data_IF_301403566085
#
_entry.id   IF_301403566085
#
_cell.length_a   1.000
_cell.length_b   1.000
_cell.length_c   1.000
_cell.angle_alpha   90.00
_cell.angle_beta   90.00
_cell.angle_gamma   90.00
#
_symmetry.space_group_name_H-M   'P 1'
#
loop_
_entity.id
_entity.type
_entity.pdbx_description
1 polymer ?
#
# COMPACT_ATOMS: atom_id res chain seq x y z
N UNK A 1 -27.25 11.59 -3.24
CA UNK A 1 -26.20 10.46 -3.90
C UNK A 1 -26.99 8.89 -4.49
N UNK A 2 -27.03 9.49 -5.64
CA UNK A 2 -27.67 7.88 -6.19
C UNK A 2 -26.51 6.67 -5.80
N UNK A 3 -27.35 6.11 -5.07
CA UNK A 3 -26.68 4.14 -5.27
C UNK A 3 -26.35 3.85 -6.62
N UNK A 4 -25.29 2.95 -6.91
CA UNK A 4 -24.58 2.49 -8.06
C UNK A 4 -25.54 0.84 -8.10
N UNK A 5 -26.24 0.29 -8.36
CA UNK A 5 -26.74 -0.96 -8.36
C UNK A 5 -25.75 -2.01 -9.24
N UNK A 6 -25.02 -3.02 -8.71
CA UNK A 6 -24.13 -3.94 -9.66
C UNK A 6 -25.19 -5.17 -9.56
N UNK A 7 -25.03 -5.87 -11.44
CA UNK A 7 -25.95 -7.14 -11.44
C UNK A 7 -24.62 -8.19 -11.02
N UNK A 8 -25.19 -9.13 -10.30
CA UNK A 8 -24.65 -10.05 -9.87
C UNK A 8 -24.94 -11.01 -10.80
N UNK A 9 -23.99 -11.83 -10.74
CA UNK A 9 -24.17 -13.45 -12.12
C UNK A 9 -23.81 -14.79 -10.94
N UNK A 10 -24.22 -15.73 -11.34
CA UNK A 10 -23.89 -17.17 -10.57
C UNK A 10 -22.84 -17.72 -11.01
N UNK A 11 -21.65 -18.25 -10.51
CA UNK A 11 -21.18 -18.62 -10.53
C UNK A 11 -19.95 -19.67 -9.89
N UNK A 12 -19.30 -20.76 -10.43
CA UNK A 12 -18.82 -21.70 -10.12
C UNK A 12 -17.25 -21.46 -9.35
N UNK A 13 -17.59 -22.02 -7.94
CA UNK A 13 -15.75 -21.67 -7.44
C UNK A 13 -15.32 -22.75 -7.23
N UNK A 14 -14.46 -23.37 -7.58
CA UNK A 14 -14.26 -25.04 -6.99
C UNK A 14 -15.33 -25.69 -6.76
N UNK A 15 -15.40 -26.31 -5.88
CA UNK A 15 -16.52 -26.81 -5.39
C UNK A 15 -17.71 -26.38 -4.69
N UNK A 16 -17.70 -25.26 -4.49
CA UNK A 16 -18.63 -24.05 -4.32
C UNK A 16 -19.61 -23.46 -5.09
N UNK A 17 -20.69 -23.18 -5.16
CA UNK A 17 -21.73 -21.97 -6.01
C UNK A 17 -20.91 -20.82 -5.38
N UNK A 18 -21.35 -19.45 -6.07
CA UNK A 18 -21.12 -18.23 -5.28
C UNK A 18 -21.38 -16.92 -6.62
N UNK A 19 -21.99 -16.01 -6.06
CA UNK A 19 -21.46 -15.01 -7.33
C UNK A 19 -20.76 -14.10 -7.72
N UNK A 20 -20.39 -13.70 -8.61
CA UNK A 20 -19.34 -12.76 -9.15
C UNK A 20 -19.58 -11.30 -9.28
N UNK A 21 -18.77 -10.91 -8.79
CA UNK A 21 -19.08 -9.11 -9.10
C UNK A 21 -18.51 -8.86 -10.26
N UNK A 22 -19.28 -7.51 -10.99
CA UNK A 22 -19.12 -7.19 -12.10
C UNK A 22 -17.21 -6.31 -12.01
N UNK A 23 -16.69 -6.39 -13.34
CA UNK A 23 -14.79 -5.80 -12.87
C UNK A 23 -15.40 -4.16 -12.45
N UNK A 24 -16.09 -3.69 -13.13
CA UNK A 24 -16.57 -2.42 -12.56
C UNK A 24 -17.26 -1.72 -11.28
N UNK A 25 -17.65 -2.74 -10.81
CA UNK A 25 -17.54 -2.72 -9.37
C UNK A 25 -16.30 -2.78 -8.48
N UNK A 26 -15.13 -3.23 -8.63
CA UNK A 26 -13.77 -3.23 -8.10
C UNK A 26 -12.61 -2.22 -9.43
N UNK A 27 -13.30 -1.55 -9.78
CA UNK A 27 -12.68 -0.33 -10.68
C UNK A 27 -13.24 0.66 -9.74
N UNK A 28 -14.36 0.77 -9.34
CA UNK A 28 -15.34 1.99 -9.28
C UNK A 28 -14.66 2.05 -7.21
N UNK A 29 -14.68 0.66 -6.59
CA UNK A 29 -14.34 0.46 -4.85
C UNK A 29 -12.71 -0.45 -5.18
N UNK A 30 -11.71 -0.49 -5.34
CA UNK A 30 -10.71 -1.24 -5.18
C UNK A 30 -9.85 -1.80 -4.01
N UNK A 31 -10.43 -1.25 -2.98
CA UNK A 31 -10.00 -1.95 -1.81
C UNK A 31 -10.68 -3.11 -1.48
N UNK A 32 -12.25 -3.57 -2.30
CA UNK A 32 -12.78 -4.94 -2.08
C UNK A 32 -12.00 -5.85 -2.92
N UNK A 33 -10.97 -5.59 -4.09
CA UNK A 33 -10.31 -6.84 -5.10
C UNK A 33 -9.98 -7.76 -4.50
N UNK A 34 -9.59 -7.80 -2.91
CA UNK A 34 -8.86 -8.92 -2.65
C UNK A 34 -9.67 -9.26 -1.26
N UNK A 35 -10.48 -8.07 -0.42
CA UNK A 35 -11.22 -8.34 0.92
C UNK A 35 -11.82 -9.94 1.04
N UNK A 36 -11.67 -9.61 2.46
CA UNK A 36 -12.19 -11.20 2.53
C UNK A 36 -13.54 -10.93 3.80
N UNK A 37 -14.32 -11.55 3.78
CA UNK A 37 -15.78 -10.60 4.66
C UNK A 37 -16.85 -11.80 5.05
N UNK A 38 -18.13 -11.52 5.25
CA UNK A 38 -19.46 -12.30 5.74
C UNK A 38 -20.43 -11.88 4.59
N UNK A 39 -21.32 -12.88 4.86
CA UNK A 39 -23.14 -12.74 4.06
C UNK A 39 -23.85 -13.28 5.56
N UNK A 40 -24.50 -12.01 5.79
CA UNK A 40 -26.01 -12.00 6.77
C UNK A 40 -27.11 -11.99 5.50
N UNK A 41 -28.11 -12.80 6.20
CA UNK A 41 -29.10 -13.34 5.24
C UNK A 41 -30.23 -12.23 6.44
N UNK A 42 -31.22 -11.36 5.82
CA UNK A 42 -32.24 -10.13 6.11
C UNK A 42 -33.09 -10.65 5.89
N UNK A 43 -33.65 -11.09 4.52
CA UNK A 43 -34.97 -11.78 4.23
C UNK A 43 -34.99 -12.93 3.07
N UNK A 44 -36.06 -13.36 2.97
CA UNK A 44 -35.69 -14.44 1.80
C UNK A 44 -35.23 -14.64 0.23
N UNK A 45 -35.02 -12.97 0.24
CA UNK A 45 -34.05 -12.32 -1.01
C UNK A 45 -33.07 -11.68 -0.87
N UNK A 46 -32.78 -11.84 0.24
CA UNK A 46 -32.49 -9.92 0.35
C UNK A 46 -30.94 -10.50 1.29
N UNK A 47 -29.92 -9.93 1.07
CA UNK A 47 -28.53 -10.29 1.71
C UNK A 47 -27.60 -9.23 1.76
N UNK A 48 -26.70 -8.75 3.17
CA UNK A 48 -26.03 -8.01 3.35
C UNK A 48 -24.76 -8.81 3.48
N UNK A 49 -23.60 -8.14 2.39
CA UNK A 49 -22.27 -8.50 2.06
C UNK A 49 -21.33 -7.58 3.00
N UNK A 50 -20.91 -7.98 3.88
CA UNK A 50 -19.43 -7.52 4.45
C UNK A 50 -18.36 -7.64 4.41
N UNK A 51 -17.53 -7.00 3.35
CA UNK A 51 -16.43 -7.08 3.21
C UNK A 51 -15.62 -6.53 4.67
N UNK A 52 -14.19 -7.06 4.54
CA UNK A 52 -13.29 -6.70 5.74
C UNK A 52 -12.28 -6.57 4.60
N UNK A 53 -12.14 -4.87 4.71
CA UNK A 53 -10.82 -4.26 3.50
C UNK A 53 -9.50 -4.89 4.00
N UNK A 54 -8.70 -5.52 3.29
CA UNK A 54 -7.41 -5.51 3.77
C UNK A 54 -7.05 -4.15 3.61
N UNK A 55 -7.06 -4.13 4.60
CA UNK A 55 -5.46 -2.92 5.05
C UNK A 55 -4.19 -3.70 4.41
N UNK A 56 -4.10 -3.86 2.71
CA UNK A 56 -3.09 -3.36 2.28
C UNK A 56 -2.24 -2.38 3.20
N UNK A 57 -1.69 -2.48 4.00
CA UNK A 57 -0.69 -2.25 4.50
C UNK A 57 -0.06 -2.36 3.02
N UNK A 58 0.45 -1.55 1.87
CA UNK A 58 1.31 -1.72 0.60
C UNK A 58 1.99 -3.00 0.83
N UNK A 59 2.18 -4.41 0.84
CA UNK A 59 3.12 -5.53 0.90
C UNK A 59 3.99 -5.58 -0.28
N UNK A 60 5.28 -4.83 -0.25
CA UNK A 60 6.25 -4.05 -0.77
C UNK A 60 6.58 -2.77 -0.86
N UNK A 61 5.55 -2.19 -0.18
CA UNK A 61 6.31 -0.44 -0.60
C UNK A 61 7.66 -0.38 0.16
N UNK A 62 7.67 -1.32 1.60
CA UNK A 62 9.01 -1.07 2.59
C UNK A 62 9.93 -2.11 1.39
N UNK A 63 9.57 -3.30 1.19
CA UNK A 63 10.33 -4.15 0.30
C UNK A 63 11.35 -3.61 -0.70
N UNK A 64 10.29 -2.63 -1.30
CA UNK A 64 11.03 -2.24 -2.77
C UNK A 64 11.28 -0.84 -2.60
N UNK A 65 10.87 -0.17 -1.86
CA UNK A 65 11.79 1.05 -1.06
C UNK A 65 13.12 0.76 -0.41
N UNK A 66 13.18 -0.67 0.11
CA UNK A 66 14.44 -0.95 0.44
C UNK A 66 15.51 -0.81 -0.13
N UNK A 67 14.88 -1.69 -1.47
CA UNK A 67 15.81 -2.27 -2.55
C UNK A 67 15.98 -0.73 -3.21
N UNK A 68 15.41 0.09 -3.17
CA UNK A 68 15.50 1.35 -3.78
C UNK A 68 16.60 2.09 -3.49
N UNK A 69 16.45 2.46 -1.91
CA UNK A 69 17.12 2.95 -1.20
C UNK A 69 18.69 2.68 -1.47
N UNK A 70 18.90 1.22 -1.35
CA UNK A 70 19.79 0.32 -1.66
C UNK A 70 20.71 0.77 -2.75
N UNK A 71 19.85 0.48 -3.78
CA UNK A 71 20.70 0.63 -5.35
C UNK A 71 20.61 2.33 -5.31
N UNK A 72 20.45 3.27 -4.23
CA UNK A 72 20.66 4.68 -4.57
C UNK A 72 21.92 5.09 -3.59
N UNK A 73 21.52 4.38 -2.72
CA UNK A 73 23.42 4.42 -2.17
C UNK A 73 24.01 4.07 -2.54
N UNK A 74 23.93 2.45 -3.19
CA UNK A 74 25.44 1.88 -3.74
C UNK A 74 25.92 2.66 -5.10
N UNK A 75 24.58 3.61 -5.83
CA UNK A 75 24.84 4.60 -6.86
C UNK A 75 25.57 6.05 -6.11
N UNK A 76 25.41 6.24 -4.77
CA UNK A 76 26.32 7.92 -5.06
C UNK A 76 27.36 7.17 -3.93
N UNK A 77 27.70 6.01 -3.25
CA UNK A 77 29.00 5.53 -3.01
C UNK A 77 30.07 5.21 -4.50
N UNK A 78 29.50 4.62 -5.22
CA UNK A 78 30.10 4.56 -6.22
C UNK A 78 30.23 5.71 -7.28
N UNK A 79 29.75 7.02 -6.70
CA UNK A 79 29.71 8.55 -7.69
C UNK A 79 31.15 8.98 -6.58
N UNK A 80 30.81 8.63 -5.42
CA UNK A 80 31.65 9.67 -3.87
C UNK A 80 33.62 8.85 -4.66
N UNK A 81 33.58 7.62 -4.70
CA UNK A 81 34.54 7.27 -5.11
C UNK A 81 35.33 7.52 -6.09
N UNK A 82 34.44 7.74 -7.00
CA UNK A 82 34.85 7.95 -8.69
C UNK A 82 35.33 9.30 -9.31
N UNK A 83 34.56 10.32 -8.23
CA UNK A 83 34.55 11.85 -8.16
C UNK A 83 34.63 12.25 -6.59
N UNK A 84 36.20 12.15 -6.25
CA UNK A 84 35.84 12.31 -4.59
C UNK A 84 37.07 13.48 -4.25
N UNK A 85 37.01 14.75 -5.79
CA UNK A 85 37.56 15.89 -5.39
C UNK A 85 35.91 16.89 -5.50
N UNK A 86 34.86 16.04 -5.64
CA UNK A 86 33.44 16.80 -5.16
C UNK A 86 32.91 16.71 -3.27
N UNK A 87 33.83 16.03 -3.16
CA UNK A 87 33.23 15.56 -1.42
C UNK A 87 33.86 16.33 -0.79
N UNK A 88 32.88 17.30 -0.04
CA UNK A 88 33.21 18.71 0.92
C UNK A 88 33.37 17.88 2.80
N UNK A 89 34.50 18.43 3.42
CA UNK A 89 34.12 17.78 4.72
C UNK A 89 33.08 18.11 5.66
N UNK A 90 32.19 17.33 6.06
CA UNK A 90 31.55 17.34 7.12
C UNK A 90 31.44 18.51 7.84
N UNK A 91 30.90 19.56 8.52
CA UNK A 91 30.97 20.55 9.03
C UNK A 91 30.55 20.44 10.30
N UNK A 92 30.61 20.96 11.67
CA UNK A 92 30.34 21.60 12.71
C UNK A 92 28.55 22.38 12.45
N UNK A 93 28.94 23.14 11.48
CA UNK A 93 27.32 23.68 11.32
C UNK A 93 26.48 23.22 10.48
N UNK A 94 26.78 22.03 9.43
CA UNK A 94 25.91 21.08 9.33
C UNK A 94 25.34 19.88 10.43
N UNK A 95 26.14 19.25 11.09
CA UNK A 95 25.57 19.24 12.09
C UNK A 95 24.45 19.69 13.05
N UNK A 96 24.61 20.50 13.53
CA UNK A 96 23.92 21.90 13.95
C UNK A 96 22.41 21.84 13.01
N UNK A 97 22.50 22.21 12.00
CA UNK A 97 21.19 22.09 11.17
C UNK A 97 20.68 20.71 10.80
N UNK A 98 21.31 19.65 11.01
CA UNK A 98 20.58 18.22 11.05
C UNK A 98 19.99 17.96 12.91
N UNK A 99 20.25 18.87 13.41
CA UNK A 99 20.04 18.21 14.69
C UNK A 99 18.87 19.44 14.39
N UNK A 100 18.42 20.07 14.17
CA UNK A 100 17.38 21.46 14.31
C UNK A 100 16.71 20.08 13.38
N UNK A 101 16.92 19.50 12.07
CA UNK A 101 15.75 19.47 11.46
C UNK A 101 15.05 17.97 11.78
N UNK A 102 15.76 17.39 13.00
CA UNK A 102 15.63 16.41 13.76
C UNK A 102 14.61 16.71 15.02
N UNK A 103 14.75 17.72 15.38
CA UNK A 103 13.62 18.02 16.61
C UNK A 103 12.34 17.62 16.54
N UNK A 104 11.89 17.03 17.41
CA UNK A 104 10.47 16.44 17.52
C UNK A 104 10.35 15.29 16.70
N UNK A 105 11.21 14.81 15.79
CA UNK A 105 10.42 13.36 15.52
C UNK A 105 11.14 12.51 17.00
N UNK A 106 9.81 11.95 17.12
CA UNK A 106 9.50 10.44 18.19
C UNK A 106 10.37 9.37 17.13
N UNK A 107 11.52 8.71 17.93
CA UNK A 107 11.49 7.38 16.87
C UNK A 107 10.84 6.43 17.64
N UNK A 108 10.31 5.59 17.21
CA UNK A 108 9.49 4.11 17.55
C UNK A 108 10.74 3.34 18.53
N UNK A 109 10.36 2.95 19.51
CA UNK A 109 11.70 2.12 20.57
C UNK A 109 11.37 0.71 20.17
#
# INVERSE_FOLDING_TARGET
MRSKTYSLAPAKIGNSSGFRLPVSFYRDHPRFANATGWVEVLADDTLLIKFEPVTNEPESDEENNELMLSLFLDFITKDALKNSDRLEAYTEAMAQNDDELLEGVEIDS
#
